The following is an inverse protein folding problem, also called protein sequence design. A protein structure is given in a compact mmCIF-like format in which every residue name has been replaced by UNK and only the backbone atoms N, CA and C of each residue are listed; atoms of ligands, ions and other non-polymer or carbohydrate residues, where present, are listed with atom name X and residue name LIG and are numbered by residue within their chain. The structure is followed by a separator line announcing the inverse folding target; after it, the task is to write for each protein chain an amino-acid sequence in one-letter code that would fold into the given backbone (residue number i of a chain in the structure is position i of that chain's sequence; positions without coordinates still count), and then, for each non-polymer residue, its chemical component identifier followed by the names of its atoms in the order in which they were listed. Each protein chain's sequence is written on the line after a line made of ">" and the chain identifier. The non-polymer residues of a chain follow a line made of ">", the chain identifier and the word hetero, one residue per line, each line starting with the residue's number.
data_IF_860466278700
#
_entry.id   IF_860466278700
#
_cell.length_a   1.000
_cell.length_b   1.000
_cell.length_c   1.000
_cell.angle_alpha   90.00
_cell.angle_beta   90.00
_cell.angle_gamma   90.00
#
_symmetry.space_group_name_H-M   'P 1'
#
loop_
_entity.id
_entity.type
_entity.pdbx_description
1 polymer ?
#
# COMPACT_ATOMS: atom_id res chain seq x y z
N UNK A 1 2.36 -23.46 -11.70
CA UNK A 1 3.24 -22.27 -12.55
C UNK A 1 3.66 -21.39 -12.48
N UNK A 2 4.60 -20.60 -13.06
CA UNK A 2 5.21 -19.72 -12.60
C UNK A 2 4.77 -18.16 -13.16
N UNK A 3 3.80 -17.45 -12.66
CA UNK A 3 3.48 -16.34 -13.39
C UNK A 3 4.83 -15.31 -13.86
N UNK A 4 4.74 -15.18 -15.18
CA UNK A 4 5.93 -14.34 -15.64
C UNK A 4 5.39 -12.82 -15.71
N UNK A 5 6.53 -11.84 -15.43
CA UNK A 5 5.71 -10.31 -15.99
C UNK A 5 5.36 -10.24 -17.10
N UNK A 6 4.74 -9.10 -17.45
CA UNK A 6 4.21 -9.07 -18.70
C UNK A 6 5.42 -7.39 -18.93
N UNK A 7 5.90 -7.42 -20.36
CA UNK A 7 6.02 -6.18 -20.89
C UNK A 7 5.43 -4.85 -20.93
N UNK A 8 5.54 -3.69 -20.29
CA UNK A 8 4.56 -2.80 -20.62
C UNK A 8 4.12 -2.83 -21.86
N UNK A 9 5.05 -2.93 -23.11
CA UNK A 9 4.65 -2.06 -24.34
C UNK A 9 4.03 -3.64 -25.31
N UNK A 10 3.80 -5.27 -24.14
CA UNK A 10 3.29 -6.44 -24.71
C UNK A 10 1.97 -5.44 -24.25
N UNK A 11 1.86 -5.83 -23.24
CA UNK A 11 0.78 -4.92 -22.34
C UNK A 11 -0.54 -4.13 -22.88
N UNK A 12 0.35 -3.23 -23.83
CA UNK A 12 -0.47 -2.31 -24.47
C UNK A 12 -0.64 -2.74 -25.45
N UNK A 13 -0.38 -3.59 -26.26
CA UNK A 13 -0.92 -3.94 -27.79
C UNK A 13 -1.83 -5.07 -27.52
N UNK A 14 -2.05 -5.91 -26.01
CA UNK A 14 -2.65 -6.73 -26.25
C UNK A 14 -4.05 -6.45 -26.01
N UNK A 15 -5.28 -7.04 -26.54
CA UNK A 15 -6.76 -6.76 -26.02
C UNK A 15 -7.37 -8.11 -25.17
N UNK A 16 -8.36 -7.91 -24.64
CA UNK A 16 -9.41 -8.73 -23.51
C UNK A 16 -8.81 -9.19 -22.44
N UNK A 17 -7.93 -8.01 -21.92
CA UNK A 17 -7.62 -7.97 -20.60
C UNK A 17 -7.96 -6.69 -19.88
N UNK A 18 -8.19 -6.73 -18.62
CA UNK A 18 -8.57 -5.58 -17.59
C UNK A 18 -7.16 -4.84 -17.33
N UNK A 19 -6.86 -3.85 -17.51
CA UNK A 19 -5.77 -2.73 -16.80
C UNK A 19 -6.14 -2.15 -15.81
N UNK A 20 -5.92 -2.77 -14.74
CA UNK A 20 -5.52 -2.49 -13.11
C UNK A 20 -4.75 -1.78 -12.48
N UNK A 21 -4.29 -0.70 -11.97
CA UNK A 21 -3.55 0.01 -11.18
C UNK A 21 -3.56 0.31 -10.19
N UNK A 22 -2.75 -1.24 -9.04
CA UNK A 22 -3.34 -0.68 -7.57
C UNK A 22 -2.65 0.51 -6.96
N UNK A 23 -3.60 1.54 -6.45
CA UNK A 23 -2.98 2.58 -5.27
C UNK A 23 -3.00 1.86 -4.31
N UNK A 24 -1.91 2.45 -3.53
CA UNK A 24 -1.84 2.45 -1.75
C UNK A 24 -1.87 3.98 -1.24
N UNK A 25 -2.10 4.97 -1.90
CA UNK A 25 -2.11 6.51 -1.55
C UNK A 25 -0.73 7.05 -1.39
N UNK A 26 0.63 6.45 -1.67
CA UNK A 26 1.93 6.50 -1.60
C UNK A 26 2.13 7.18 -3.00
N UNK A 27 3.84 7.84 -3.30
CA UNK A 27 4.37 8.49 -4.37
C UNK A 27 4.50 7.69 -5.44
N UNK A 28 5.31 6.34 -5.07
CA UNK A 28 5.40 5.27 -6.64
C UNK A 28 4.38 4.84 -7.09
N UNK A 29 3.06 4.62 -6.56
CA UNK A 29 2.31 4.09 -6.92
C UNK A 29 0.99 5.30 -7.52
N UNK A 30 1.51 6.28 -7.09
CA UNK A 30 0.69 7.78 -7.83
C UNK A 30 1.47 7.87 -8.78
N UNK A 31 2.81 8.36 -8.94
CA UNK A 31 3.35 8.63 -9.96
C UNK A 31 2.90 7.74 -11.30
N UNK A 32 3.03 6.45 -10.84
CA UNK A 32 2.65 5.37 -11.82
C UNK A 32 1.43 5.83 -12.61
N UNK A 33 0.44 5.81 -11.67
CA UNK A 33 -0.68 6.07 -12.63
C UNK A 33 -0.80 7.26 -13.28
N UNK A 34 -0.28 8.76 -12.74
CA UNK A 34 0.24 9.84 -13.75
C UNK A 34 1.07 9.49 -14.67
N UNK A 35 1.68 8.44 -14.60
CA UNK A 35 2.58 8.44 -15.93
C UNK A 35 1.94 6.96 -17.20
N UNK A 36 1.02 6.41 -16.65
CA UNK A 36 0.41 5.57 -17.24
C UNK A 36 -0.95 6.40 -18.24
N UNK A 37 -1.65 7.47 -17.00
CA UNK A 37 -2.95 7.89 -17.92
C UNK A 37 -1.93 9.10 -18.72
N UNK A 38 -0.73 9.49 -18.69
CA UNK A 38 -0.31 10.47 -19.65
C UNK A 38 -0.47 9.93 -21.24
N UNK A 39 1.06 8.50 -20.65
CA UNK A 39 1.90 7.99 -21.91
C UNK A 39 0.93 6.83 -22.87
N UNK A 40 -0.32 6.79 -22.05
CA UNK A 40 -0.77 5.54 -22.85
C UNK A 40 -2.28 5.83 -22.69
N UNK A 41 -3.33 7.20 -22.89
CA UNK A 41 -4.43 7.54 -23.00
C UNK A 41 -5.68 6.88 -23.26
N UNK A 42 -4.84 5.75 -24.63
CA UNK A 42 -5.79 4.92 -25.40
C UNK A 42 -6.11 3.35 -24.42
N UNK A 43 -5.56 3.79 -23.44
CA UNK A 43 -5.80 2.04 -22.72
C UNK A 43 -6.73 2.94 -21.40
N UNK A 44 -8.04 1.71 -21.17
CA UNK A 44 -8.58 1.87 -20.21
C UNK A 44 -7.87 1.63 -18.63
N UNK A 45 -7.05 2.20 -17.90
CA UNK A 45 -7.08 2.03 -16.64
C UNK A 45 -8.22 2.00 -15.60
N UNK A 46 -8.26 1.05 -15.07
CA UNK A 46 -8.82 0.78 -13.43
C UNK A 46 -7.91 1.43 -12.84
N UNK A 47 -8.57 2.44 -11.71
CA UNK A 47 -7.30 2.85 -10.42
C UNK A 47 -8.05 2.41 -9.40
N UNK A 48 -7.39 0.87 -8.57
CA UNK A 48 -7.81 0.50 -7.56
C UNK A 48 -7.31 1.03 -6.45
N UNK A 49 -8.19 1.15 -5.21
CA UNK A 49 -7.84 1.39 -3.79
C UNK A 49 -8.23 0.20 -2.75
N UNK A 50 -7.34 -0.36 -1.94
CA UNK A 50 -8.07 -1.21 -1.32
C UNK A 50 -7.81 -0.65 0.08
N UNK A 51 -8.98 -0.04 0.66
CA UNK A 51 -9.61 0.40 2.22
C UNK A 51 -8.80 -0.49 3.11
N UNK A 52 -8.04 -0.38 3.84
CA UNK A 52 -8.09 -1.13 5.30
C UNK A 52 -9.14 -0.52 6.10
N UNK A 53 -9.84 0.69 6.36
CA UNK A 53 -10.18 1.87 7.49
C UNK A 53 -9.35 1.90 8.51
N UNK A 54 -8.11 2.12 7.94
CA UNK A 54 -6.87 2.08 9.42
C UNK A 54 -5.96 3.35 8.17
N UNK A 55 -5.95 3.91 7.16
CA UNK A 55 -5.25 5.05 6.59
C UNK A 55 -5.28 6.27 7.11
N UNK A 56 -4.37 6.90 7.32
CA UNK A 56 -3.89 8.40 7.44
C UNK A 56 -5.17 9.00 6.92
N UNK A 57 -5.59 10.28 7.18
CA UNK A 57 -6.88 11.22 6.74
C UNK A 57 -6.07 11.65 5.83
N UNK A 58 -4.79 12.02 5.20
CA UNK A 58 -3.90 12.46 4.39
C UNK A 58 -3.64 11.45 3.06
N UNK A 59 -3.92 10.32 3.65
CA UNK A 59 -4.32 9.52 2.22
C UNK A 59 -5.45 9.52 1.75
N UNK A 60 -6.63 9.43 2.31
CA UNK A 60 -8.09 10.26 1.83
C UNK A 60 -7.71 10.88 0.80
N UNK A 61 -7.83 12.16 1.31
CA UNK A 61 -7.24 13.55 0.45
C UNK A 61 -6.72 13.62 -0.54
N UNK A 62 -5.05 12.82 -0.32
CA UNK A 62 -4.43 12.24 -1.53
C UNK A 62 -4.60 11.71 -2.51
N UNK A 63 -5.69 10.97 -2.40
CA UNK A 63 -6.51 9.99 -3.49
C UNK A 63 -7.54 11.01 -4.16
N UNK A 64 -8.21 11.64 -3.58
CA UNK A 64 -9.58 12.66 -3.89
C UNK A 64 -8.64 13.30 -4.70
N UNK A 65 -7.54 13.99 -4.20
CA UNK A 65 -6.76 14.88 -5.06
C UNK A 65 -6.06 14.55 -6.60
N UNK A 66 -5.55 13.23 -6.35
CA UNK A 66 -5.43 12.01 -7.50
C UNK A 66 -6.51 11.95 -8.59
N UNK A 67 -7.70 11.63 -7.90
CA UNK A 67 -9.09 11.50 -8.70
C UNK A 67 -9.20 12.34 -9.77
N UNK A 68 -8.94 13.76 -8.85
CA UNK A 68 -9.33 15.55 -9.44
C UNK A 68 -8.28 15.25 -11.22
N UNK A 69 -6.91 14.97 -10.69
CA UNK A 69 -6.15 15.65 -11.44
C UNK A 69 -6.06 14.01 -12.53
N UNK A 70 -6.74 12.95 -12.73
CA UNK A 70 -6.62 11.85 -13.80
C UNK A 70 -8.18 11.99 -14.10
N UNK A 71 -9.14 12.66 -13.69
CA UNK A 71 -10.40 13.01 -14.80
C UNK A 71 -10.84 11.87 -14.41
N UNK A 72 -10.47 10.55 -13.47
CA UNK A 72 -11.53 9.57 -13.40
C UNK A 72 -11.19 8.84 -11.95
N UNK A 73 -12.49 8.33 -11.48
CA UNK A 73 -12.88 7.91 -10.36
C UNK A 73 -11.44 6.33 -10.03
N UNK A 74 -11.15 6.47 -8.55
CA UNK A 74 -10.38 5.58 -7.78
C UNK A 74 -11.46 4.80 -6.83
N UNK A 75 -12.06 3.79 -8.13
CA UNK A 75 -12.22 2.17 -6.94
C UNK A 75 -12.05 2.36 -5.92
N UNK A 76 -12.53 2.56 -4.73
CA UNK A 76 -12.17 2.00 -3.05
C UNK A 76 -12.95 0.85 -3.13
N UNK A 77 -12.03 -0.23 -2.94
CA UNK A 77 -12.76 -1.58 -2.12
C UNK A 77 -11.95 -1.86 -0.86
N UNK A 78 -13.28 -2.42 0.13
CA UNK A 78 -12.85 -3.09 1.23
C UNK A 78 -12.82 -4.55 1.75
N UNK A 79 -12.48 -4.94 2.74
CA UNK A 79 -12.42 -6.44 3.17
C UNK A 79 -14.37 -6.86 3.17
N UNK A 80 -15.05 -5.80 3.93
CA UNK A 80 -16.11 -5.39 4.13
C UNK A 80 -17.04 -5.69 2.67
N UNK A 81 -16.89 -5.39 1.95
CA UNK A 81 -17.51 -4.97 0.82
C UNK A 81 -17.13 -6.51 -0.18
N UNK A 82 -16.12 -6.77 -0.42
CA UNK A 82 -15.34 -8.03 -1.13
C UNK A 82 -15.22 -9.46 -0.21
N UNK A 83 -15.11 -9.56 1.16
CA UNK A 83 -14.62 -10.59 1.67
C UNK A 83 -16.27 -11.05 2.30
N UNK A 84 -17.35 -12.00 2.84
CA UNK A 84 -18.30 -12.40 3.11
C UNK A 84 -17.93 -12.15 4.70
N UNK A 85 -17.64 -10.79 5.24
CA UNK A 85 -16.94 -10.19 6.59
C UNK A 85 -18.21 -8.95 7.28
N UNK A 86 -19.45 -9.62 7.81
CA UNK A 86 -20.13 -8.17 8.02
C UNK A 86 -19.41 -7.21 8.84
N UNK A 87 -20.05 -5.75 8.22
CA UNK A 87 -19.37 -4.62 9.44
C UNK A 87 -20.50 -4.76 10.39
N UNK A 88 -19.28 -4.46 11.57
CA UNK A 88 -19.88 -3.65 12.91
C UNK A 88 -19.85 -2.27 13.30
N UNK A 89 -20.65 -2.04 13.92
CA UNK A 89 -20.46 -0.34 13.97
C UNK A 89 -19.24 -0.09 15.22
N UNK A 90 -18.79 1.25 14.69
CA UNK A 90 -17.39 1.82 15.23
C UNK A 90 -16.29 1.07 14.66
N UNK A 91 -16.52 -0.28 14.01
CA UNK A 91 -14.97 -1.13 13.71
C UNK A 91 -15.07 -0.78 12.06
N UNK A 92 -13.36 -0.60 12.21
CA UNK A 92 -13.09 -0.58 10.83
C UNK A 92 -13.06 -1.99 10.32
N UNK A 93 -12.53 -1.92 8.84
CA UNK A 93 -12.18 -3.52 8.42
C UNK A 93 -11.16 -4.06 9.35
N UNK A 94 -9.86 -3.53 9.16
CA UNK A 94 -8.93 -4.04 10.31
C UNK A 94 -9.60 -4.60 11.90
N UNK A 95 -10.45 -3.45 12.72
CA UNK A 95 -11.02 -4.48 13.74
C UNK A 95 -11.74 -5.33 13.86
N UNK A 96 -12.71 -5.72 12.28
CA UNK A 96 -13.31 -6.90 12.41
C UNK A 96 -12.50 -8.06 11.47
N UNK A 97 -11.69 -7.84 11.19
CA UNK A 97 -11.28 -9.09 10.72
C UNK A 97 -10.06 -9.34 12.03
N UNK A 98 -9.11 -8.28 12.35
CA UNK A 98 -8.41 -8.73 13.70
C UNK A 98 -9.50 -9.51 14.94
N UNK A 99 -10.52 -9.38 15.13
CA UNK A 99 -11.21 -10.08 16.37
C UNK A 99 -12.08 -10.72 16.13
N UNK A 100 -12.59 -10.89 14.71
CA UNK A 100 -13.55 -12.30 14.30
C UNK A 100 -12.83 -13.04 13.87
N UNK A 101 -11.53 -12.96 13.01
CA UNK A 101 -11.01 -13.92 12.53
C UNK A 101 -9.53 -14.13 13.15
N UNK A 102 -8.85 -13.54 13.99
CA UNK A 102 -7.44 -13.70 14.23
C UNK A 102 -7.37 -13.46 15.94
N UNK A 103 -8.77 -13.46 16.33
CA UNK A 103 -9.25 -13.25 17.51
C UNK A 103 -8.08 -12.38 18.56
N UNK A 104 -7.78 -11.37 18.27
CA UNK A 104 -7.32 -9.71 18.68
C UNK A 104 -5.34 -10.26 17.95
N UNK A 105 -5.08 -11.54 17.29
CA UNK A 105 -3.65 -11.70 17.01
C UNK A 105 -3.52 -10.49 16.12
N UNK A 106 -2.44 -10.02 16.42
CA UNK A 106 -2.35 -8.79 16.00
C UNK A 106 -1.34 -8.83 14.86
N UNK A 107 -1.23 -8.44 13.45
CA UNK A 107 -0.18 -8.74 12.65
C UNK A 107 1.39 -8.04 13.13
N UNK A 108 2.31 -9.15 12.45
CA UNK A 108 3.72 -8.81 12.33
C UNK A 108 4.15 -9.05 11.59
N UNK A 109 5.95 -8.96 11.11
CA UNK A 109 6.61 -8.91 10.18
C UNK A 109 6.50 -10.70 9.69
N UNK A 110 6.28 -11.37 10.37
CA UNK A 110 6.48 -12.74 10.19
C UNK A 110 5.24 -13.31 10.06
N UNK A 111 3.85 -12.83 10.45
CA UNK A 111 2.51 -12.94 10.64
C UNK A 111 1.74 -11.91 9.72
N UNK A 112 1.82 -11.62 8.55
CA UNK A 112 1.44 -10.54 7.43
C UNK A 112 0.21 -10.82 6.97
N UNK A 113 -1.02 -11.46 8.10
CA UNK A 113 -2.11 -11.55 7.73
C UNK A 113 -3.25 -10.28 7.36
N UNK A 114 -2.71 -8.94 7.55
CA UNK A 114 -3.28 -7.82 7.51
C UNK A 114 -3.14 -7.59 5.72
N UNK A 115 -1.95 -7.77 5.19
CA UNK A 115 -1.85 -7.69 3.55
C UNK A 115 -2.58 -8.76 3.53
N UNK A 116 -2.70 -9.47 3.44
CA UNK A 116 -3.58 -10.82 2.95
C UNK A 116 -4.75 -10.64 2.56
N UNK A 117 -5.52 -10.04 4.39
CA UNK A 117 -6.75 -10.32 4.17
C UNK A 117 -7.47 -9.01 3.75
N UNK A 118 -7.22 -7.99 4.13
CA UNK A 118 -7.35 -6.27 3.83
C UNK A 118 -6.82 -5.64 2.50
N UNK A 119 -6.20 -6.75 1.39
CA UNK A 119 -5.46 -5.83 -0.15
C UNK A 119 -5.62 -6.85 -1.12
N UNK A 120 -5.19 -8.30 -0.47
CA UNK A 120 -4.76 -9.10 -1.35
C UNK A 120 -6.06 -9.91 -1.81
N UNK A 121 -6.79 -10.59 -1.01
CA UNK A 121 -7.76 -11.25 -0.97
C UNK A 121 -9.09 -9.84 -1.48
N UNK A 122 -9.74 -8.70 -1.41
CA UNK A 122 -9.88 -8.07 -1.61
C UNK A 122 -9.82 -7.70 -3.28
N UNK A 123 -8.62 -7.39 -3.84
CA UNK A 123 -8.24 -7.10 -5.00
C UNK A 123 -8.55 -8.47 -5.61
N UNK A 124 -8.19 -9.37 -5.30
CA UNK A 124 -8.25 -10.98 -5.99
C UNK A 124 -9.94 -10.91 -6.26
N UNK A 125 -10.69 -11.00 -5.60
CA UNK A 125 -11.95 -10.93 -5.61
C UNK A 125 -12.59 -10.08 -6.57
N UNK A 126 -11.95 -8.79 -6.50
CA UNK A 126 -12.74 -7.62 -7.04
C UNK A 126 -12.07 -8.00 -9.17
N UNK A 127 -11.04 -8.49 -9.30
CA UNK A 127 -10.51 -8.87 -10.41
C UNK A 127 -11.53 -10.33 -11.06
N UNK A 128 -11.56 -11.01 -9.66
CA UNK A 128 -12.85 -12.25 -9.72
C UNK A 128 -11.84 -13.33 -10.71
N UNK A 129 -12.09 -13.79 -12.13
CA UNK A 129 -11.62 -14.53 -12.96
C UNK A 129 -11.68 -14.19 -14.00
N UNK A 130 -11.61 -12.59 -14.57
CA UNK A 130 -11.31 -11.74 -15.40
C UNK A 130 -9.62 -12.07 -15.56
N UNK A 131 -9.08 -12.15 -16.57
CA UNK A 131 -7.89 -11.90 -17.52
C UNK A 131 -7.65 -10.58 -17.19
N UNK A 132 -6.35 -9.86 -16.66
CA UNK A 132 -6.34 -8.93 -15.79
C UNK A 132 -4.46 -8.54 -15.78
N UNK A 133 -4.43 -7.68 -16.32
CA UNK A 133 -2.96 -6.44 -16.11
C UNK A 133 -2.58 -6.13 -14.63
N UNK A 134 -2.10 -6.46 -13.83
CA UNK A 134 -1.67 -5.63 -12.54
C UNK A 134 0.05 -5.10 -12.62
N UNK A 135 -0.83 -3.37 -12.45
CA UNK A 135 0.75 -2.09 -12.85
C UNK A 135 1.22 -2.36 -11.77
N UNK A 136 2.61 -2.57 -11.27
CA UNK A 136 3.26 -1.93 -10.14
C UNK A 136 4.01 -1.09 -10.02
N UNK A 137 3.68 -0.13 -9.25
CA UNK A 137 4.65 0.91 -9.29
C UNK A 137 6.42 0.26 -8.35
N UNK A 138 7.39 -0.44 -8.68
CA UNK A 138 8.57 -0.36 -8.36
C UNK A 138 9.39 0.02 -9.45
N UNK A 139 10.26 1.09 -8.88
CA UNK A 139 11.23 1.72 -9.60
C UNK A 139 12.22 0.92 -10.01
N UNK A 140 13.32 1.78 -10.94
CA UNK A 140 14.43 0.78 -11.51
C UNK A 140 15.72 0.95 -10.72
N UNK A 141 15.81 1.91 -9.39
CA UNK A 141 16.44 2.01 -8.75
C UNK A 141 16.39 1.11 -6.85
N UNK A 142 15.12 0.48 -7.14
CA UNK A 142 14.70 -0.05 -5.89
C UNK A 142 15.59 -1.29 -6.30
N UNK A 143 15.97 -2.01 -5.24
CA UNK A 143 17.08 -3.23 -5.48
C UNK A 143 15.67 -4.36 -4.16
N UNK A 144 14.98 -4.70 -4.95
CA UNK A 144 13.77 -5.66 -4.70
C UNK A 144 14.44 -6.81 -4.70
N UNK A 145 14.32 -7.81 -3.68
CA UNK A 145 14.49 -9.30 -3.91
C UNK A 145 13.26 -9.90 -4.98
N UNK A 146 13.99 -10.61 -5.81
CA UNK A 146 13.30 -11.20 -6.28
C UNK A 146 12.87 -10.38 -8.36
N UNK A 147 13.09 -9.27 -7.82
CA UNK A 147 13.54 -9.08 -9.41
C UNK A 147 14.61 -8.65 -10.38
N UNK A 148 15.30 -8.58 -9.80
CA UNK A 148 16.75 -8.15 -10.36
C UNK A 148 17.50 -9.72 -9.86
N UNK A 149 18.22 -10.62 -10.94
CA UNK A 149 18.95 -11.40 -10.82
C UNK A 149 18.79 -12.82 -10.27
N UNK A 150 17.35 -13.53 -10.60
CA UNK A 150 17.32 -14.61 -10.52
C UNK A 150 15.97 -15.36 -9.52
N UNK A 151 15.88 -14.19 -8.47
CA UNK A 151 14.80 -14.15 -7.56
C UNK A 151 13.11 -14.42 -7.79
N UNK A 152 12.32 -14.90 -7.40
CA UNK A 152 10.76 -14.99 -7.73
C UNK A 152 10.52 -13.24 -7.63
N UNK A 153 9.95 -13.03 -9.01
CA UNK A 153 9.17 -11.81 -8.98
C UNK A 153 8.62 -11.10 -7.93
N UNK A 154 8.35 -10.15 -7.28
CA UNK A 154 7.20 -9.67 -6.75
C UNK A 154 5.85 -9.62 -7.42
N UNK A 155 5.42 -10.86 -6.58
CA UNK A 155 3.79 -10.32 -7.33
C UNK A 155 3.04 -9.93 -6.23
N UNK A 156 1.79 -9.49 -7.04
CA UNK A 156 0.64 -8.77 -5.76
C UNK A 156 -0.22 -10.03 -5.65
N UNK A 157 -0.26 -10.65 -6.27
CA UNK A 157 -1.44 -12.04 -6.47
C UNK A 157 -0.65 -13.23 -7.11
N UNK A 158 -0.99 -14.08 -6.90
CA UNK A 158 -0.50 -15.54 -6.88
C UNK A 158 -1.63 -16.49 -7.99
N UNK A 159 -3.03 -15.92 -8.43
CA UNK A 159 -3.63 -15.83 -9.45
C UNK A 159 -3.16 -15.94 -10.75
N UNK A 160 -3.86 -16.85 -11.51
CA UNK A 160 -2.92 -17.17 -12.60
C UNK A 160 -3.66 -16.04 -14.02
N UNK A 161 -4.66 -15.51 -13.77
CA UNK A 161 -5.17 -14.58 -14.23
C UNK A 161 -4.86 -13.22 -14.57
N UNK A 162 -4.16 -13.14 -13.37
CA UNK A 162 -3.51 -11.97 -12.92
C UNK A 162 -1.95 -11.60 -13.44
N UNK A 163 -1.50 -10.84 -14.30
CA UNK A 163 -0.42 -10.93 -15.04
C UNK A 163 0.12 -9.96 -14.26
N UNK A 164 1.39 -9.53 -13.69
CA UNK A 164 2.04 -8.37 -12.97
C UNK A 164 2.97 -7.61 -14.56
N UNK A 165 2.74 -6.44 -14.23
CA UNK A 165 3.38 -5.25 -15.40
C UNK A 165 4.20 -4.28 -14.44
N UNK A 166 5.87 -3.93 -14.88
CA UNK A 166 6.36 -3.07 -14.05
C UNK A 166 6.79 -2.10 -14.79
N UNK A 167 6.01 -0.96 -15.16
CA UNK A 167 6.31 0.37 -16.33
C UNK A 167 7.57 0.90 -15.86
N UNK A 168 7.48 1.13 -14.66
CA UNK A 168 8.45 2.53 -13.69
C UNK A 168 10.08 1.66 -14.38
N UNK A 169 9.85 0.30 -13.66
CA UNK A 169 11.27 -0.23 -14.13
C UNK A 169 11.42 -0.56 -15.34
N UNK A 170 10.51 -0.64 -16.37
CA UNK A 170 10.89 -1.50 -18.01
C UNK A 170 11.48 0.03 -18.57
N UNK A 171 10.80 1.35 -17.94
CA UNK A 171 11.37 2.70 -18.02
C UNK A 171 12.45 3.34 -17.90
N UNK A 172 13.52 2.72 -16.47
CA UNK A 172 13.78 3.09 -16.10
C UNK A 172 14.00 3.96 -15.21
N UNK A 173 12.85 4.49 -14.40
CA UNK A 173 12.47 6.03 -13.60
C UNK A 173 13.19 5.04 -12.04
N UNK A 174 13.72 6.44 -11.85
CA UNK A 174 14.10 6.30 -10.07
C UNK A 174 13.70 7.04 -9.43
N UNK A 175 13.71 7.90 -8.02
CA UNK A 175 13.00 8.26 -7.46
C UNK A 175 12.77 9.82 -7.52
N UNK A 176 13.99 10.29 -8.61
CA UNK A 176 13.84 11.77 -8.85
C UNK A 176 13.10 11.62 -10.10
N UNK A 177 12.78 10.67 -11.09
CA UNK A 177 11.65 10.51 -11.67
C UNK A 177 9.89 10.66 -11.70
N UNK A 178 9.79 9.96 -10.40
CA UNK A 178 8.94 9.94 -9.59
C UNK A 178 8.18 11.07 -9.02
N UNK A 179 9.10 11.97 -8.18
CA UNK A 179 9.22 13.16 -7.78
C UNK A 179 9.05 14.11 -8.64
N UNK A 180 9.87 14.11 -9.94
CA UNK A 180 9.19 15.28 -11.23
C UNK A 180 8.08 14.89 -11.08
N UNK A 181 7.69 13.96 -11.94
CA UNK A 181 6.24 12.99 -12.00
C UNK A 181 4.96 13.59 -11.27
N UNK A 182 5.03 13.83 -9.65
CA UNK A 182 4.32 14.24 -8.86
C UNK A 182 4.32 15.92 -9.10
N UNK A 183 5.70 16.53 -9.24
CA UNK A 183 5.55 18.02 -8.80
C UNK A 183 4.58 18.40 -10.39
N UNK A 184 5.09 18.33 -11.70
CA UNK A 184 4.54 18.56 -12.46
C UNK A 184 3.10 18.14 -13.14
N UNK A 185 3.13 17.30 -12.07
CA UNK A 185 1.48 17.45 -12.21
C UNK A 185 0.85 18.37 -11.13
N UNK A 186 1.17 18.84 -10.16
CA UNK A 186 0.98 20.20 -9.24
C UNK A 186 0.14 19.07 -8.14
N UNK A 187 0.82 17.81 -8.22
CA UNK A 187 -0.48 17.03 -6.52
C UNK A 187 1.17 16.71 -5.60
N UNK A 188 2.46 16.82 -5.84
CA UNK A 188 3.45 16.95 -4.96
C UNK A 188 3.54 15.34 -4.02
N UNK A 189 4.24 15.51 -3.26
CA UNK A 189 4.22 14.00 -2.07
C UNK A 189 3.01 14.55 -1.08
N UNK A 190 2.42 13.60 -0.91
CA UNK A 190 1.87 12.99 0.53
C UNK A 190 2.29 14.16 1.52
N UNK A 191 1.16 15.05 2.29
CA UNK A 191 1.83 15.61 3.37
C UNK A 191 2.23 14.87 4.35
N UNK A 192 1.97 13.72 4.91
CA UNK A 192 2.48 12.33 5.81
C UNK A 192 4.03 12.45 5.64
N UNK A 193 4.64 12.66 4.30
CA UNK A 193 6.24 12.01 3.72
C UNK A 193 6.59 13.52 4.59
N UNK A 194 6.12 14.59 5.35
CA UNK A 194 6.61 15.44 6.30
C UNK A 194 7.59 14.63 7.46
N UNK A 195 7.20 13.97 7.88
CA UNK A 195 6.86 13.08 9.23
C UNK A 195 7.43 11.94 9.12
N UNK A 196 6.96 10.55 7.81
CA UNK A 196 6.39 9.76 7.22
C UNK A 196 7.36 9.17 6.56
N UNK A 197 7.85 7.94 6.22
CA UNK A 197 9.07 7.60 4.97
C UNK A 197 8.10 6.96 4.15
N UNK A 198 6.50 6.04 4.64
CA UNK A 198 5.53 5.87 3.41
C UNK A 198 4.22 5.91 3.97
N UNK A 199 3.46 5.44 2.63
CA UNK A 199 2.04 4.85 2.86
C UNK A 199 1.90 3.85 3.80
N UNK A 200 0.85 3.46 4.18
CA UNK A 200 0.27 2.08 5.06
C UNK A 200 -0.69 2.93 6.22
N UNK A 201 -1.04 1.77 6.42
CA UNK A 201 -1.66 1.99 8.15
C UNK A 201 -0.68 3.13 9.33
N UNK A 202 -1.77 3.72 9.91
CA UNK A 202 -1.43 4.41 10.83
C UNK A 202 -1.15 4.05 11.98
N UNK A 203 -0.86 2.84 12.02
CA UNK A 203 -0.29 1.71 12.96
C UNK A 203 0.23 0.32 12.64
N UNK A 204 1.08 1.27 11.24
CA UNK A 204 1.83 -0.03 10.51
C UNK A 204 3.06 -0.46 11.82
N UNK A 205 3.56 -2.04 11.39
CA UNK A 205 4.57 -2.40 12.42
C UNK A 205 5.91 -2.05 11.45
N UNK A 206 6.01 -1.72 10.35
CA UNK A 206 7.03 -1.37 9.47
C UNK A 206 7.36 0.64 10.23
N UNK A 207 6.27 1.20 10.62
CA UNK A 207 6.85 2.48 11.32
C UNK A 207 8.47 1.97 12.35
N UNK A 208 9.15 3.36 12.10
CA UNK A 208 10.21 3.63 12.39
C UNK A 208 9.79 4.83 14.03
N UNK A 209 10.45 4.27 14.93
CA UNK A 209 10.05 5.21 16.29
C UNK A 209 10.26 6.87 16.28
N UNK A 210 10.70 7.53 14.94
CA UNK A 210 10.47 8.63 15.01
C UNK A 210 8.86 8.76 14.03
N UNK A 211 8.53 7.91 13.17
CA UNK A 211 7.41 8.16 12.83
C UNK A 211 6.07 7.82 13.61
N UNK A 212 6.43 7.01 14.70
CA UNK A 212 5.35 6.85 16.06
C UNK A 212 5.36 8.12 16.47
N UNK A 213 6.33 8.73 17.07
CA UNK A 213 6.71 10.01 17.49
C UNK A 213 5.69 11.00 16.51
N UNK A 214 6.01 10.78 15.54
CA UNK A 214 5.18 12.14 14.42
C UNK A 214 4.08 11.11 14.35
N UNK A 215 3.38 10.54 14.49
CA UNK A 215 1.78 9.85 14.62
C UNK A 215 1.17 10.52 15.93
N UNK A 216 2.12 10.34 17.25
CA UNK A 216 1.60 11.06 18.30
C UNK A 216 1.35 12.62 18.17
N UNK A 217 2.06 13.40 17.37
CA UNK A 217 2.25 15.05 17.38
C UNK A 217 1.82 15.37 16.25
N UNK A 218 0.84 14.49 15.40
CA UNK A 218 0.31 14.85 14.29
C UNK A 218 -1.34 14.12 14.58
N UNK A 219 -1.41 12.97 15.21
CA UNK A 219 -2.79 12.37 15.20
C UNK A 219 -3.08 11.96 16.63
N UNK A 220 -2.77 12.98 17.51
CA UNK A 220 -2.82 11.92 18.70
C UNK A 220 -3.68 11.00 19.17
N UNK A 221 -4.90 10.67 18.79
CA UNK A 221 -5.98 10.07 18.80
C UNK A 221 -5.41 9.02 18.18
N UNK A 222 -5.45 8.83 17.12
CA UNK A 222 -5.00 7.15 16.31
C UNK A 222 -3.57 7.02 17.01
N UNK A 223 -2.49 7.74 17.76
CA UNK A 223 -1.86 6.97 18.21
C UNK A 223 -2.14 6.29 19.70
N UNK A 224 -3.69 6.85 20.24
CA UNK A 224 -3.49 6.34 21.43
C UNK A 224 -4.67 5.01 21.04
N UNK A 225 -5.67 5.00 19.88
CA UNK A 225 -6.05 4.15 18.95
C UNK A 225 -5.15 2.92 19.09
N UNK A 226 -3.96 2.85 18.29
CA UNK A 226 -2.80 2.48 18.58
C UNK A 226 -2.10 1.23 19.73
N UNK A 227 -2.36 2.24 21.08
CA UNK A 227 -1.57 1.76 22.12
C UNK A 227 -3.13 0.88 22.80
N UNK A 228 -4.34 0.86 22.33
CA UNK A 228 -5.02 -0.43 22.82
C UNK A 228 -4.99 -1.02 21.84
N UNK A 229 -4.47 -1.50 20.83
CA UNK A 229 -4.02 -2.74 20.35
C UNK A 229 -3.49 -3.40 21.15
N UNK A 230 -2.14 -3.20 21.88
CA UNK A 230 -1.12 -3.52 22.49
C UNK A 230 -1.44 -4.06 23.78
N UNK A 231 -2.71 -3.56 24.45
CA UNK A 231 -3.30 -4.15 25.85
C UNK A 231 -4.09 -4.81 25.59
N UNK A 232 -5.60 -4.89 24.12
CA UNK A 232 -6.37 -5.53 24.20
C UNK A 232 -6.12 -7.25 23.88
N UNK A 233 -4.98 -7.74 24.38
CA UNK A 233 -4.41 -9.05 22.99
C UNK A 233 -4.49 -10.29 24.38
N UNK A 234 -4.34 -9.44 25.59
CA UNK A 234 -3.64 -10.77 26.84
C UNK A 234 -2.62 -11.04 26.42
N UNK A 235 -1.48 -10.77 26.09
CA UNK A 235 -0.45 -10.96 25.22
C UNK A 235 0.67 -9.85 25.10
N UNK A 236 1.90 -10.33 25.64
CA UNK A 236 2.59 -9.40 25.31
C UNK A 236 3.28 -8.77 24.11
N UNK A 237 2.03 -8.27 23.55
CA UNK A 237 2.45 -7.43 21.80
C UNK A 237 3.00 -5.85 22.00
N UNK A 238 3.98 -5.64 20.81
CA UNK A 238 4.49 -4.43 21.13
C UNK A 238 4.77 -4.09 19.49
N UNK A 239 4.21 -2.89 19.06
CA UNK A 239 3.93 -2.40 18.05
C UNK A 239 5.39 -2.30 17.06
N UNK A 240 6.75 -1.80 18.23
CA UNK A 240 8.17 -1.67 18.54
C UNK A 240 8.83 -2.80 18.92
N UNK A 241 9.42 -3.73 18.46
CA UNK A 241 10.13 -4.40 18.74
C UNK A 241 10.61 -4.20 20.28
N UNK A 242 10.59 -5.02 21.06
CA UNK A 242 10.49 -5.08 22.45
C UNK A 242 10.38 -4.10 23.44
N UNK A 243 9.31 -2.75 22.80
CA UNK A 243 8.90 -1.29 23.33
C UNK A 243 7.67 -1.28 23.24
N UNK A 244 6.86 -1.43 23.93
CA UNK A 244 5.53 -0.39 23.71
C UNK A 244 5.57 0.75 23.05
N UNK A 245 4.08 1.30 22.82
CA UNK A 245 4.12 2.86 22.64
C UNK A 245 4.14 3.78 23.52
N UNK A 246 3.58 3.24 24.71
CA UNK A 246 3.85 4.18 25.96
C UNK A 246 5.43 4.26 26.42
N UNK A 247 6.30 3.57 25.96
CA UNK A 247 7.77 3.43 26.46
C UNK A 247 8.18 4.92 25.07
N UNK A 248 8.10 4.34 23.89
CA UNK A 248 8.09 5.15 22.72
C UNK A 248 7.55 6.22 23.10
N UNK A 249 7.01 6.62 23.80
CA UNK A 249 6.02 8.11 24.06
C UNK A 249 7.36 8.65 24.94
N UNK A 250 7.64 8.17 26.12
CA UNK A 250 8.50 8.87 27.02
C UNK A 250 10.10 8.86 26.36
N UNK A 251 10.42 8.41 25.09
CA UNK A 251 11.77 8.33 24.65
C UNK A 251 12.08 10.00 24.47
N UNK A 252 13.00 10.27 24.02
CA UNK A 252 13.51 11.38 23.35
C UNK A 252 13.11 11.51 21.88
N UNK A 253 13.33 12.63 21.23
CA UNK A 253 12.87 12.20 19.42
C UNK A 253 13.64 12.04 18.86
N UNK A 254 13.07 11.35 18.31
CA UNK A 254 14.17 10.62 16.86
C UNK A 254 14.33 11.31 15.53
N UNK A 255 15.11 11.19 14.78
CA UNK A 255 15.49 11.48 13.39
C UNK A 255 14.79 10.68 12.56
N UNK A 256 14.01 11.00 12.02
CA UNK A 256 13.51 9.77 10.55
C UNK A 256 14.59 9.50 9.54
N UNK A 257 14.98 8.06 9.75
CA UNK A 257 16.23 7.73 8.73
C UNK A 257 15.47 7.37 7.90
N UNK A 258 16.33 7.39 6.33
CA UNK A 258 15.80 7.32 5.11
C UNK A 258 16.10 6.03 5.24
N UNK A 259 14.99 4.70 5.01
CA UNK A 259 15.03 3.14 4.86
C UNK A 259 15.73 3.11 3.51
N UNK A 260 16.43 1.81 3.94
CA UNK A 260 16.94 1.11 2.93
C UNK A 260 15.81 0.66 2.53
N UNK A 261 16.23 0.21 0.70
CA UNK A 261 15.17 0.21 -0.14
C UNK A 261 14.58 -1.36 0.43
N UNK A 262 15.82 -2.67 1.38
CA UNK A 262 15.32 -3.30 1.11
C UNK A 262 14.40 -4.01 2.76
N UNK A 263 13.85 -3.04 3.06
CA UNK A 263 13.17 -2.96 4.00
C UNK A 263 11.64 -2.74 3.76
N UNK A 264 11.20 -2.53 2.77
CA UNK A 264 9.94 -2.43 2.23
C UNK A 264 8.79 -3.68 2.18
N UNK A 265 7.96 -3.81 2.37
CA UNK A 265 6.93 -4.65 2.35
C UNK A 265 6.26 -4.69 0.09
N UNK A 266 6.76 -4.98 -0.39
CA UNK A 266 6.50 -4.84 -1.56
C UNK A 266 4.87 -5.13 -1.91
N UNK A 267 4.11 -5.22 -1.43
CA UNK A 267 2.47 -5.43 -0.97
C UNK A 267 2.34 -4.05 -0.03
N UNK A 268 2.79 -3.35 0.15
CA UNK A 268 2.48 -2.00 0.96
C UNK A 268 2.22 -0.76 -0.47
N UNK A 269 2.45 -1.26 -1.27
CA UNK A 269 2.34 -0.59 -2.81
C UNK A 269 0.57 -0.57 -3.37
N UNK A 270 -0.13 -1.30 -2.88
CA UNK A 270 -1.70 -2.03 -2.58
C UNK A 270 -2.03 -0.41 -1.82
#
# INVERSE_FOLDING_TARGET
>A
MTITPMRMHEAAVETGRRHIVPLSGGKDSTALSLYLAQKYPEIAFEFVFCDTGAELPETYEYLDRLEHILGQEITRISALDMLDVSAKPGRSAFDVVLYDHFNGFLPSPRTRWCTRMLKIHPYEKYIGSDPAYSYIGIRADENRAGYTGGGKPVLLSEQPNILPVYPLKDDGFGLADVQRLLDDSGLGLPRYYEWRSRSGCYFCFYQQVAEWQGLKERHPALFERAKTYETRGGRDYTWVDGRSLEDVEKMSRRTLKAKSDEAGCAICHL
#
